data_IF_676800444422
#
_entry.id   IF_676800444422
#
_cell.length_a   1.000
_cell.length_b   1.000
_cell.length_c   1.000
_cell.angle_alpha   90.00
_cell.angle_beta   90.00
_cell.angle_gamma   90.00
#
_symmetry.space_group_name_H-M   'P 1'
#
loop_
_entity.id
_entity.type
_entity.pdbx_description
1 polymer ?
#
# COMPACT_ATOMS: atom_id res chain seq x y z
N UNK A 1 -2.33 -15.45 -15.38
CA UNK A 1 -2.79 -15.38 -13.95
C UNK A 1 -2.08 -14.89 -13.05
N UNK A 2 -0.57 -15.08 -13.00
CA UNK A 2 -0.06 -13.95 -12.38
C UNK A 2 0.05 -12.73 -12.41
N UNK A 3 -0.18 -11.95 -13.90
CA UNK A 3 -0.28 -10.79 -13.63
C UNK A 3 -1.33 -10.41 -12.80
N UNK A 4 -2.87 -10.46 -12.72
CA UNK A 4 -4.06 -10.35 -12.67
C UNK A 4 -3.68 -10.52 -11.02
N UNK A 5 -2.65 -10.98 -10.89
CA UNK A 5 -3.08 -11.50 -8.83
C UNK A 5 -1.95 -10.31 -8.43
N UNK A 6 -0.39 -10.02 -9.50
CA UNK A 6 0.29 -8.81 -9.13
C UNK A 6 -0.26 -7.33 -9.33
N UNK A 7 -1.15 -7.56 -10.15
CA UNK A 7 -1.91 -6.19 -10.25
C UNK A 7 -3.53 -5.68 -9.17
N UNK A 8 -3.47 -6.88 -8.54
CA UNK A 8 -4.77 -6.76 -7.39
C UNK A 8 -4.18 -6.02 -6.40
N UNK A 9 -3.25 -6.26 -5.61
CA UNK A 9 -2.91 -5.29 -4.47
C UNK A 9 -2.78 -3.80 -5.28
N UNK A 10 -2.25 -3.23 -6.16
CA UNK A 10 -2.24 -1.50 -6.12
C UNK A 10 -3.60 -1.13 -6.66
N UNK A 11 -4.60 -2.20 -6.94
CA UNK A 11 -5.60 -1.75 -7.56
C UNK A 11 -6.63 -1.67 -6.02
N UNK A 12 -6.54 -2.77 -5.85
CA UNK A 12 -7.49 -2.28 -4.22
C UNK A 12 -6.82 -1.10 -3.22
N UNK A 13 -5.14 -0.78 -3.07
CA UNK A 13 -4.83 0.23 -2.59
C UNK A 13 -5.04 1.41 -3.64
N UNK A 14 -6.07 1.73 -4.40
CA UNK A 14 -6.21 2.46 -4.99
C UNK A 14 -7.78 2.79 -5.05
N UNK A 15 -8.58 1.95 -5.07
CA UNK A 15 -9.75 2.15 -4.41
C UNK A 15 -9.86 2.52 -2.82
N UNK A 16 -9.49 1.46 -1.78
CA UNK A 16 -9.05 1.99 -1.03
C UNK A 16 -8.15 3.15 -0.28
N UNK A 17 -8.08 4.09 -1.07
CA UNK A 17 -7.21 5.68 -1.01
C UNK A 17 -8.63 6.56 -1.80
N UNK A 18 -9.11 6.06 -2.59
CA UNK A 18 -10.19 6.86 -2.82
C UNK A 18 -11.12 6.61 -1.76
N UNK A 19 -11.63 5.41 -1.35
CA UNK A 19 -12.65 5.81 -0.24
C UNK A 19 -12.33 6.38 1.20
N UNK A 20 -11.04 6.56 1.19
CA UNK A 20 -10.54 7.03 2.43
C UNK A 20 -10.37 8.43 2.22
N UNK A 21 -10.38 9.09 1.54
CA UNK A 21 -10.39 10.48 1.04
C UNK A 21 -11.85 11.02 1.49
N UNK A 22 -12.75 10.07 0.63
CA UNK A 22 -14.18 10.61 0.76
C UNK A 22 -14.58 10.28 1.64
N UNK A 23 -14.60 9.54 2.92
CA UNK A 23 -14.83 9.89 4.46
C UNK A 23 -14.28 10.92 5.15
N UNK A 24 -15.44 11.54 6.05
CA UNK A 24 -15.37 12.71 6.70
C UNK A 24 -14.46 12.62 8.30
N UNK A 25 -13.42 11.47 8.24
CA UNK A 25 -12.62 11.32 9.07
C UNK A 25 -11.52 12.07 9.32
N UNK A 26 -10.92 12.54 10.51
CA UNK A 26 -9.52 13.51 10.73
C UNK A 26 -8.68 13.39 9.66
N UNK A 27 -7.56 14.33 9.06
CA UNK A 27 -6.23 13.89 8.59
C UNK A 27 -5.60 12.67 9.14
N UNK A 28 -5.56 12.78 10.95
CA UNK A 28 -4.50 11.85 11.32
C UNK A 28 -5.51 10.36 11.58
N UNK A 29 -6.46 10.00 11.20
CA UNK A 29 -7.00 9.15 11.73
C UNK A 29 -6.67 8.35 9.81
N UNK A 30 -7.03 9.24 9.45
CA UNK A 30 -6.71 8.98 7.42
C UNK A 30 -5.18 8.35 7.48
N UNK A 31 -4.49 8.99 7.80
CA UNK A 31 -2.89 9.05 8.31
C UNK A 31 -2.79 7.26 8.55
N UNK A 32 -3.38 7.33 9.86
CA UNK A 32 -3.14 6.03 10.56
C UNK A 32 -4.11 4.56 9.88
N UNK A 33 -4.80 5.15 9.53
CA UNK A 33 -5.65 3.94 8.66
C UNK A 33 -4.83 3.88 7.07
N UNK A 34 -4.52 4.45 6.72
CA UNK A 34 -3.75 4.30 5.16
C UNK A 34 -2.48 3.58 5.73
N UNK A 35 -1.79 4.15 7.13
CA UNK A 35 -0.34 3.10 7.40
C UNK A 35 -0.83 1.52 7.67
N UNK A 36 -2.09 1.29 8.77
CA UNK A 36 -2.32 0.26 8.75
C UNK A 36 -2.73 -0.78 7.18
N UNK A 37 -3.30 0.01 6.56
CA UNK A 37 -3.94 -0.66 5.30
C UNK A 37 -2.19 -1.26 4.54
N UNK A 38 -1.60 -0.44 4.06
CA UNK A 38 -0.50 -1.15 3.27
C UNK A 38 1.01 -1.51 4.04
N UNK A 39 1.29 -1.24 5.77
CA UNK A 39 2.11 -1.99 6.15
C UNK A 39 2.13 -3.30 6.65
N UNK A 40 0.94 -3.84 6.83
CA UNK A 40 0.98 -5.19 7.83
C UNK A 40 1.24 -6.46 6.30
N UNK A 41 0.74 -6.02 5.07
CA UNK A 41 1.33 -7.36 3.98
C UNK A 41 2.81 -7.09 3.65
N UNK A 42 3.65 -5.95 3.32
CA UNK A 42 4.96 -6.39 3.42
C UNK A 42 5.72 -6.29 4.22
N UNK A 43 5.53 -6.07 5.41
CA UNK A 43 6.05 -6.99 6.87
C UNK A 43 6.35 -7.80 6.74
N UNK A 44 5.14 -9.04 6.19
CA UNK A 44 5.15 -10.20 5.91
C UNK A 44 6.63 -10.93 5.84
N UNK A 45 7.00 -10.10 4.34
CA UNK A 45 8.24 -10.12 3.81
C UNK A 45 9.53 -9.55 4.45
N UNK A 46 9.01 -8.69 5.02
CA UNK A 46 10.29 -7.47 5.39
C UNK A 46 10.83 -7.96 6.79
N UNK A 47 10.41 -8.36 7.72
CA UNK A 47 10.87 -8.89 8.87
C UNK A 47 11.77 -10.52 8.97
N UNK A 48 11.33 -11.26 8.24
CA UNK A 48 11.98 -12.47 7.95
C UNK A 48 13.51 -11.98 7.66
N UNK A 49 13.13 -11.24 6.44
CA UNK A 49 14.61 -10.58 5.98
C UNK A 49 15.19 -9.86 6.92
N UNK A 50 15.00 -9.06 7.62
CA UNK A 50 15.66 -8.14 9.10
C UNK A 50 16.31 -8.53 10.15
N UNK A 51 15.10 -9.58 10.12
CA UNK A 51 15.49 -10.61 11.72
C UNK A 51 17.07 -11.08 11.77
N UNK A 52 16.39 -12.23 10.30
CA UNK A 52 17.59 -12.88 9.77
C UNK A 52 17.85 -13.13 8.83
N UNK A 53 18.94 -12.12 8.28
CA UNK A 53 19.34 -11.32 7.22
C UNK A 53 20.45 -12.36 6.30
N UNK A 54 21.27 -13.14 6.70
CA UNK A 54 22.11 -14.25 6.46
C UNK A 54 21.07 -15.53 5.88
N UNK A 55 20.07 -15.46 6.19
CA UNK A 55 19.43 -16.65 5.90
C UNK A 55 19.01 -16.49 4.07
N UNK A 56 18.95 -17.36 3.83
CA UNK A 56 18.84 -17.93 2.02
C UNK A 56 16.88 -17.20 1.65
N UNK A 57 17.31 -16.20 0.86
CA UNK A 57 16.35 -15.29 0.34
C UNK A 57 16.37 -14.43 0.62
N UNK A 58 16.59 -13.81 1.76
CA UNK A 58 16.89 -12.50 2.74
C UNK A 58 16.50 -11.69 1.70
N UNK A 59 17.65 -11.22 0.49
CA UNK A 59 17.41 -9.96 -0.68
C UNK A 59 16.39 -10.20 -1.25
N UNK A 60 15.86 -11.33 -1.34
CA UNK A 60 14.50 -11.57 -2.28
C UNK A 60 13.31 -10.97 -1.56
N UNK A 61 13.26 -11.56 -0.02
CA UNK A 61 12.13 -10.82 0.56
C UNK A 61 11.96 -9.59 0.92
N UNK A 62 13.58 -9.20 0.92
CA UNK A 62 12.99 -7.48 1.16
C UNK A 62 13.23 -6.94 0.02
N UNK A 63 13.50 -7.17 -1.09
CA UNK A 63 13.02 -6.38 -2.28
C UNK A 63 11.76 -6.17 -2.80
N UNK A 64 11.13 -8.10 -2.17
CA UNK A 64 9.33 -7.92 -2.44
C UNK A 64 8.63 -6.80 -1.97
N UNK A 65 9.13 -7.15 -0.41
CA UNK A 65 8.55 -6.10 0.84
C UNK A 65 8.67 -4.63 0.23
N UNK A 66 9.50 -4.46 0.00
CA UNK A 66 9.71 -2.72 -0.05
C UNK A 66 9.12 -2.46 -1.44
N UNK A 67 9.17 -3.25 -2.57
CA UNK A 67 8.11 -2.96 -3.93
C UNK A 67 6.41 -3.07 -3.63
N UNK A 68 6.38 -3.91 -2.56
CA UNK A 68 5.02 -3.87 -1.76
C UNK A 68 4.76 -2.03 -0.93
N UNK A 69 5.44 -2.29 -0.51
CA UNK A 69 5.54 -1.26 0.34
C UNK A 69 5.11 0.04 -0.18
N UNK A 70 6.03 0.21 -1.83
CA UNK A 70 6.06 1.15 -2.21
C UNK A 70 5.18 1.39 -3.06
N UNK A 71 4.97 0.41 -4.33
CA UNK A 71 3.77 0.01 -4.65
C UNK A 71 2.32 0.51 -4.39
N UNK A 72 2.29 -0.26 -2.67
CA UNK A 72 0.70 -0.04 -2.28
C UNK A 72 0.62 1.36 -1.90
N UNK A 73 1.64 2.16 -1.12
CA UNK A 73 1.94 3.53 -1.18
C UNK A 73 1.57 4.56 -1.90
N UNK A 74 1.81 4.43 -3.18
CA UNK A 74 1.92 4.97 -4.41
C UNK A 74 0.62 5.00 -4.57
N UNK A 75 -0.13 3.70 -4.72
CA UNK A 75 -1.44 3.27 -5.36
C UNK A 75 -2.43 4.32 -4.48
N UNK A 76 -2.34 3.69 -3.25
CA UNK A 76 -3.22 4.59 -2.27
C UNK A 76 -3.62 6.19 -2.25
N UNK A 77 -2.13 7.09 -2.70
CA UNK A 77 -2.03 8.24 -2.91
C UNK A 77 -2.43 8.36 -4.44
N UNK A 78 -2.59 7.71 -4.87
CA UNK A 78 -2.83 8.04 -6.23
C UNK A 78 -4.65 7.94 -6.37
N UNK A 79 -5.33 6.94 -5.56
CA UNK A 79 -6.52 6.90 -5.35
C UNK A 79 -7.48 8.14 -4.51
N UNK A 80 -6.45 8.57 -3.36
CA UNK A 80 -6.89 9.66 -2.80
C UNK A 80 -6.67 10.96 -3.50
N UNK A 81 -5.33 11.09 -4.51
CA UNK A 81 -5.63 12.39 -5.40
C UNK A 81 -6.59 12.14 -6.15
N UNK A 82 -6.73 11.01 -7.24
CA UNK A 82 -8.03 11.09 -8.29
C UNK A 82 -9.26 11.45 -7.62
N UNK A 83 -9.72 10.91 -6.42
CA UNK A 83 -11.04 11.63 -5.81
C UNK A 83 -10.81 13.26 -5.18
N UNK A 84 -10.15 13.30 -4.89
CA UNK A 84 -9.26 15.23 -4.83
C UNK A 84 -9.77 15.63 -6.27
N UNK A 85 -9.42 15.33 -7.50
CA UNK A 85 -9.64 16.02 -8.40
C UNK A 85 -10.66 15.41 -8.96
N UNK A 86 -11.35 14.93 -8.57
CA UNK A 86 -13.16 14.29 -9.17
C UNK A 86 -14.05 15.79 -8.06
N UNK A 87 -13.40 16.04 -7.00
CA UNK A 87 -14.12 16.59 -5.92
C UNK A 87 -13.92 18.17 -6.35
N UNK A 88 -13.45 18.58 -7.20
CA UNK A 88 -12.83 19.73 -7.80
C UNK A 88 -13.50 19.94 -8.73
N UNK A 89 -13.51 19.17 -9.84
CA UNK A 89 -14.67 19.47 -10.95
C UNK A 89 -16.02 19.79 -10.63
N UNK A 90 -16.83 18.57 -9.38
CA UNK A 90 -18.27 19.27 -9.15
C UNK A 90 -18.41 20.19 -8.55
#
# INVERSE_FOLDING_TARGET
MLKILAALYPLLMVAAGWRLFTMSWSRALKIAAGVAMVVPIPMLFLLPALVQPDRPFADLLRTIGIALMFSGGVSLLGGMAAAWLKGRRA
#
